data_IF_885868199871
#
_entry.id   IF_885868199871
#
_cell.length_a   1.000
_cell.length_b   1.000
_cell.length_c   1.000
_cell.angle_alpha   90.00
_cell.angle_beta   90.00
_cell.angle_gamma   90.00
#
_symmetry.space_group_name_H-M   'P 1'
#
loop_
_entity.id
_entity.type
_entity.pdbx_description
1 polymer ?
#
# COMPACT_ATOMS: atom_id res chain seq x y z
N UNK A 1 8.59 27.45 -32.85
CA UNK A 1 9.54 27.14 -31.54
C UNK A 1 9.68 25.66 -31.05
N UNK A 2 9.81 24.61 -32.05
CA UNK A 2 9.83 23.50 -31.38
C UNK A 2 10.91 23.08 -30.24
N UNK A 3 10.32 22.32 -29.37
CA UNK A 3 11.48 22.08 -28.16
C UNK A 3 11.14 20.29 -28.08
N UNK A 4 11.73 19.61 -28.83
CA UNK A 4 12.05 18.39 -28.65
C UNK A 4 12.40 17.77 -27.41
N UNK A 5 11.22 16.82 -26.66
CA UNK A 5 11.98 15.80 -25.75
C UNK A 5 12.88 15.18 -25.92
N UNK A 6 13.61 14.97 -25.06
CA UNK A 6 14.57 13.81 -25.00
C UNK A 6 13.81 12.58 -24.35
N UNK A 7 13.79 11.37 -24.99
CA UNK A 7 13.12 10.13 -24.37
C UNK A 7 14.31 9.68 -23.71
N UNK A 8 14.80 9.16 -22.49
CA UNK A 8 15.76 8.45 -22.08
C UNK A 8 15.53 7.18 -22.06
N UNK A 9 15.78 6.41 -23.00
CA UNK A 9 15.77 5.14 -23.37
C UNK A 9 17.03 4.30 -22.41
N UNK A 10 16.89 3.49 -21.30
CA UNK A 10 17.47 2.63 -20.96
C UNK A 10 18.27 1.33 -21.86
N UNK A 11 19.39 1.78 -21.71
CA UNK A 11 20.14 0.71 -22.58
C UNK A 11 19.90 -0.85 -22.09
N UNK A 12 19.92 -1.81 -23.79
CA UNK A 12 19.83 -3.22 -23.31
C UNK A 12 20.89 -3.82 -22.60
N UNK A 13 20.62 -4.97 -21.74
CA UNK A 13 21.40 -5.55 -20.87
C UNK A 13 22.68 -6.35 -21.45
N UNK A 14 22.76 -6.48 -22.26
CA UNK A 14 24.03 -6.87 -23.09
C UNK A 14 25.06 -6.21 -23.05
N UNK A 15 25.24 -4.95 -23.06
CA UNK A 15 26.16 -4.16 -23.55
C UNK A 15 27.39 -4.38 -21.96
N UNK A 16 26.67 -4.70 -20.62
CA UNK A 16 27.48 -4.79 -19.30
C UNK A 16 28.74 -5.63 -19.79
N UNK A 17 28.27 -6.28 -20.26
CA UNK A 17 29.25 -7.67 -20.46
C UNK A 17 30.42 -7.92 -21.32
N UNK A 18 30.55 -6.77 -22.02
CA UNK A 18 31.02 -6.42 -23.10
C UNK A 18 32.31 -5.31 -22.69
N UNK A 19 31.59 -4.39 -21.76
CA UNK A 19 32.23 -3.27 -21.00
C UNK A 19 33.65 -3.99 -20.01
N UNK A 20 32.46 -4.59 -18.96
CA UNK A 20 33.43 -5.51 -18.04
C UNK A 20 34.34 -6.34 -18.79
N UNK A 21 34.71 -6.74 -19.56
CA UNK A 21 35.61 -7.69 -20.43
C UNK A 21 36.61 -6.41 -21.14
N UNK A 22 35.98 -5.62 -21.47
CA UNK A 22 36.79 -4.65 -21.93
C UNK A 22 38.01 -4.18 -20.72
N UNK A 23 37.54 -3.51 -19.52
CA UNK A 23 38.05 -3.47 -18.28
C UNK A 23 39.18 -4.54 -17.83
N UNK A 24 38.40 -5.37 -17.79
CA UNK A 24 39.75 -6.62 -17.52
C UNK A 24 40.64 -6.70 -18.37
N UNK A 25 40.61 -6.65 -19.75
CA UNK A 25 41.38 -6.32 -20.81
C UNK A 25 42.46 -5.31 -20.63
N UNK A 26 41.66 -4.46 -20.34
CA UNK A 26 42.55 -3.05 -20.37
C UNK A 26 43.34 -3.06 -19.07
N UNK A 27 43.05 -3.48 -17.59
CA UNK A 27 44.03 -3.89 -16.51
C UNK A 27 45.01 -4.58 -16.52
N UNK A 28 44.36 -5.68 -17.73
CA UNK A 28 45.43 -6.76 -17.50
C UNK A 28 46.39 -6.48 -18.50
N UNK A 29 46.20 -5.67 -19.48
CA UNK A 29 47.43 -5.29 -20.79
C UNK A 29 48.20 -3.91 -20.01
N UNK A 30 47.63 -3.16 -19.11
CA UNK A 30 48.30 -2.01 -18.42
C UNK A 30 49.26 -2.92 -17.55
N UNK A 31 49.09 -3.78 -16.76
CA UNK A 31 49.82 -4.50 -16.09
C UNK A 31 51.14 -5.13 -16.67
N UNK A 32 50.87 -5.65 -18.08
CA UNK A 32 52.09 -6.43 -18.80
C UNK A 32 52.76 -5.68 -19.33
N UNK A 33 52.48 -3.96 -19.97
CA UNK A 33 53.24 -2.60 -20.49
C UNK A 33 54.55 -1.97 -20.00
N UNK A 34 54.29 -2.31 -18.46
CA UNK A 34 55.20 -1.65 -17.18
C UNK A 34 56.29 -2.74 -17.37
N UNK A 35 57.35 -2.77 -18.26
CA UNK A 35 58.67 -3.56 -17.91
C UNK A 35 59.57 -3.27 -16.61
N UNK A 36 59.24 -2.92 -15.98
CA UNK A 36 60.19 -2.00 -14.66
C UNK A 36 59.50 -2.22 -13.56
N UNK A 37 58.31 -3.61 -12.67
CA UNK A 37 58.18 -3.55 -11.88
C UNK A 37 58.81 -5.18 -11.27
N UNK A 38 59.39 -5.47 -10.12
CA UNK A 38 59.68 -6.95 -9.89
C UNK A 38 58.67 -7.72 -9.47
N UNK A 39 57.08 -7.18 -9.75
CA UNK A 39 55.73 -8.17 -9.09
C UNK A 39 56.43 -9.58 -9.59
N UNK A 40 56.12 -9.69 -8.85
CA UNK A 40 56.13 -11.82 -8.78
C UNK A 40 54.51 -11.94 -9.49
N UNK A 41 54.96 -12.75 -10.86
CA UNK A 41 53.49 -12.46 -11.56
C UNK A 41 53.00 -14.03 -10.59
N UNK A 42 53.30 -14.23 -10.11
CA UNK A 42 52.35 -15.55 -9.14
C UNK A 42 51.43 -14.54 -8.29
N UNK A 43 52.03 -13.15 -7.99
CA UNK A 43 51.31 -12.24 -6.62
C UNK A 43 50.17 -11.68 -7.75
N UNK A 44 50.46 -11.24 -8.97
CA UNK A 44 49.15 -10.98 -10.04
C UNK A 44 48.60 -11.61 -10.35
N UNK A 45 48.91 -12.94 -10.79
CA UNK A 45 47.78 -14.47 -10.76
C UNK A 45 46.94 -14.35 -9.85
N UNK A 46 47.63 -14.59 -8.72
CA UNK A 46 46.71 -14.76 -7.31
C UNK A 46 45.48 -13.75 -7.26
N UNK A 47 46.11 -12.46 -7.52
CA UNK A 47 45.03 -11.31 -7.46
C UNK A 47 44.23 -11.23 -8.51
N UNK A 48 44.50 -11.18 -9.81
CA UNK A 48 42.91 -11.52 -10.72
C UNK A 48 41.93 -12.49 -10.39
N UNK A 49 42.61 -13.79 -10.25
CA UNK A 49 41.94 -14.72 -9.88
C UNK A 49 41.00 -14.62 -8.56
N UNK A 50 41.51 -14.07 -7.97
CA UNK A 50 40.46 -13.63 -6.46
C UNK A 50 39.43 -12.44 -7.09
N UNK A 51 40.19 -11.69 -7.84
CA UNK A 51 39.19 -10.39 -8.19
C UNK A 51 38.08 -10.76 -8.77
N UNK A 52 38.40 -11.50 -10.12
CA UNK A 52 37.34 -12.43 -11.06
C UNK A 52 36.18 -13.17 -10.30
N UNK A 53 36.74 -13.96 -9.11
CA UNK A 53 35.95 -15.12 -8.14
C UNK A 53 34.92 -14.13 -7.29
N UNK A 54 35.36 -12.93 -6.83
CA UNK A 54 35.04 -12.10 -6.16
C UNK A 54 33.54 -11.60 -6.82
N UNK A 55 34.01 -11.26 -7.82
CA UNK A 55 32.74 -10.39 -9.03
C UNK A 55 32.01 -11.56 -9.76
N UNK A 56 31.96 -12.70 -9.84
CA UNK A 56 31.39 -13.66 -10.47
C UNK A 56 30.53 -14.26 -9.16
N UNK A 57 30.85 -14.49 -7.69
CA UNK A 57 30.28 -14.49 -6.30
C UNK A 57 29.20 -12.97 -6.41
N UNK A 58 29.51 -11.96 -6.59
CA UNK A 58 28.93 -10.52 -6.28
C UNK A 58 27.65 -10.76 -7.09
N UNK A 59 27.80 -11.14 -8.72
CA UNK A 59 27.11 -11.21 -9.89
C UNK A 59 26.48 -12.00 -9.76
N UNK A 60 26.38 -13.38 -8.96
CA UNK A 60 25.37 -14.92 -8.81
C UNK A 60 24.93 -14.78 -7.98
N UNK A 61 25.12 -13.86 -6.85
CA UNK A 61 24.01 -12.92 -5.80
C UNK A 61 23.00 -12.39 -6.62
N UNK A 62 23.14 -11.11 -7.30
CA UNK A 62 22.77 -10.45 -7.53
C UNK A 62 21.65 -10.63 -8.29
N UNK A 63 21.85 -11.97 -9.86
CA UNK A 63 20.94 -12.38 -10.19
C UNK A 63 20.15 -13.59 -9.61
N UNK A 64 20.98 -14.12 -8.42
CA UNK A 64 19.58 -15.03 -7.39
C UNK A 64 18.53 -14.29 -6.69
N UNK A 65 19.05 -13.33 -6.08
CA UNK A 65 18.07 -11.94 -5.95
C UNK A 65 17.20 -11.67 -6.75
N UNK A 66 17.29 -11.04 -7.84
CA UNK A 66 16.31 -10.86 -8.53
C UNK A 66 15.58 -12.45 -9.14
N UNK A 67 16.17 -13.23 -9.31
CA UNK A 67 14.89 -14.65 -9.73
C UNK A 67 14.31 -15.13 -8.79
N UNK A 68 14.71 -14.67 -7.19
CA UNK A 68 13.99 -14.49 -6.23
C UNK A 68 12.69 -13.83 -5.81
N UNK A 69 13.39 -12.70 -6.05
CA UNK A 69 12.44 -11.63 -6.76
C UNK A 69 11.02 -11.87 -7.53
N UNK A 70 11.56 -11.79 -8.94
CA UNK A 70 11.00 -12.63 -9.54
C UNK A 70 9.58 -13.70 -9.48
N UNK A 71 9.85 -14.73 -8.59
CA UNK A 71 9.19 -15.95 -8.35
C UNK A 71 8.35 -15.18 -7.46
N UNK A 72 8.71 -14.53 -6.58
CA UNK A 72 8.00 -13.60 -5.29
C UNK A 72 6.90 -12.91 -6.15
N UNK A 73 7.39 -12.15 -6.85
CA UNK A 73 5.76 -11.07 -7.03
C UNK A 73 5.02 -12.04 -8.24
N UNK A 74 5.61 -13.03 -9.04
CA UNK A 74 4.63 -14.04 -9.18
C UNK A 74 3.65 -14.79 -8.80
N UNK A 75 4.39 -15.07 -7.85
CA UNK A 75 3.33 -15.93 -6.66
C UNK A 75 2.06 -15.04 -6.15
N UNK A 76 2.24 -13.76 -5.57
CA UNK A 76 1.57 -12.80 -5.53
C UNK A 76 0.47 -12.25 -5.79
N UNK A 77 1.12 -12.24 -7.80
CA UNK A 77 0.09 -11.75 -8.85
C UNK A 77 -0.81 -13.35 -9.34
N UNK A 78 -0.65 -14.37 -8.92
CA UNK A 78 -1.43 -15.46 -9.35
C UNK A 78 -2.25 -15.69 -7.87
N UNK A 79 -1.58 -15.14 -6.24
CA UNK A 79 -2.45 -15.36 -5.57
C UNK A 79 -3.86 -14.25 -5.65
N UNK A 80 -3.12 -12.76 -6.50
CA UNK A 80 -4.36 -11.81 -6.15
C UNK A 80 -5.26 -12.39 -6.45
N UNK A 81 -5.43 -13.09 -8.42
CA UNK A 81 -6.00 -13.01 -9.23
C UNK A 81 -7.22 -14.34 -8.59
N UNK A 82 -6.56 -15.46 -7.95
CA UNK A 82 -7.12 -17.07 -7.43
C UNK A 82 -7.90 -16.05 -6.28
N UNK A 83 -7.31 -15.33 -5.06
CA UNK A 83 -8.91 -14.69 -3.94
C UNK A 83 -9.38 -13.90 -4.81
N UNK A 84 -9.12 -13.13 -6.10
CA UNK A 84 -10.17 -11.83 -5.97
C UNK A 84 -11.47 -12.81 -6.81
N UNK A 85 -11.08 -14.49 -7.60
CA UNK A 85 -11.67 -14.93 -8.28
C UNK A 85 -12.71 -15.94 -7.00
N UNK A 86 -12.08 -16.56 -6.35
CA UNK A 86 -12.85 -17.48 -5.31
C UNK A 86 -13.32 -17.12 -4.19
N UNK A 87 -12.23 -16.01 -3.72
CA UNK A 87 -12.31 -15.08 -2.34
C UNK A 87 -11.11 -16.30 -1.10
N UNK A 88 -11.12 -16.01 -0.07
CA UNK A 88 -9.93 -16.24 0.66
C UNK A 88 -10.41 -17.32 0.89
N UNK A 89 -11.84 -18.03 0.85
CA UNK A 89 -11.85 -19.45 1.83
C UNK A 89 -11.82 -20.33 0.84
N UNK A 90 -12.09 -20.24 -0.35
CA UNK A 90 -12.34 -21.00 -0.98
C UNK A 90 -11.15 -21.30 -2.55
N UNK A 91 -9.95 -20.01 -2.20
CA UNK A 91 -8.56 -20.38 -2.90
C UNK A 91 -7.79 -21.42 -2.65
N UNK A 92 -7.01 -22.15 -3.48
CA UNK A 92 -5.97 -23.06 -3.31
C UNK A 92 -5.19 -22.73 -3.49
N UNK A 93 -3.75 -22.99 -2.80
CA UNK A 93 -2.24 -22.89 -2.62
C UNK A 93 -1.88 -23.63 -3.27
N UNK A 94 -2.30 -24.85 -3.76
CA UNK A 94 -1.77 -25.72 -4.81
C UNK A 94 -1.86 -25.32 -6.03
N UNK A 95 -3.14 -23.91 -6.38
CA UNK A 95 -3.38 -23.57 -7.58
C UNK A 95 -2.59 -22.58 -7.97
N UNK A 96 -2.47 -21.71 -6.93
CA UNK A 96 -1.43 -20.44 -6.87
C UNK A 96 -0.10 -21.07 -7.17
N UNK A 97 0.69 -21.75 -6.49
CA UNK A 97 1.89 -22.44 -6.69
C UNK A 97 1.83 -22.98 -8.32
N UNK A 98 0.68 -23.85 -9.22
CA UNK A 98 0.78 -24.22 -10.20
C UNK A 98 1.06 -23.51 -10.95
N UNK A 99 -0.07 -22.13 -11.04
CA UNK A 99 0.07 -20.78 -11.66
C UNK A 99 1.31 -19.80 -11.92
N UNK A 100 1.81 -20.14 -10.77
CA UNK A 100 3.25 -19.16 -10.77
C UNK A 100 4.21 -20.39 -10.87
N UNK A 101 4.17 -21.20 -11.36
CA UNK A 101 5.50 -22.23 -11.87
C UNK A 101 6.29 -22.22 -10.89
N UNK A 102 6.10 -22.57 -9.47
CA UNK A 102 6.54 -23.13 -8.00
C UNK A 102 5.71 -23.94 -7.38
N UNK A 103 6.41 -24.67 -6.18
CA UNK A 103 5.99 -25.18 -5.42
C UNK A 103 5.11 -24.79 -4.14
N UNK A 104 4.24 -25.68 -3.67
CA UNK A 104 3.41 -25.05 -2.40
C UNK A 104 4.70 -25.31 -1.13
N UNK A 105 5.44 -26.05 -0.84
CA UNK A 105 6.65 -25.82 -0.43
C UNK A 105 7.31 -24.29 -0.10
N UNK A 106 7.52 -23.79 -1.58
CA UNK A 106 8.11 -22.04 -1.71
C UNK A 106 7.14 -21.54 -1.18
N UNK A 107 5.99 -21.57 -1.22
CA UNK A 107 4.74 -20.87 -0.66
C UNK A 107 4.62 -20.87 1.13
N UNK A 108 4.73 -22.00 1.67
CA UNK A 108 4.83 -22.03 2.71
C UNK A 108 5.89 -21.53 3.83
N UNK A 109 7.41 -21.59 3.30
CA UNK A 109 8.39 -20.84 3.04
C UNK A 109 8.38 -19.45 3.48
N UNK A 110 7.66 -18.94 2.35
CA UNK A 110 7.48 -17.98 2.03
C UNK A 110 6.91 -16.45 2.60
N UNK A 111 5.34 -17.55 2.95
CA UNK A 111 4.29 -16.86 3.69
C UNK A 111 3.73 -17.71 4.91
N UNK A 112 4.53 -18.75 5.51
CA UNK A 112 3.62 -19.53 6.47
C UNK A 112 2.61 -19.95 6.07
N UNK A 113 1.38 -19.84 5.47
CA UNK A 113 0.27 -20.44 5.27
C UNK A 113 -0.66 -19.10 4.40
N UNK A 114 -1.80 -19.65 4.21
CA UNK A 114 -2.83 -18.88 2.77
C UNK A 114 -2.76 -17.56 3.49
N UNK A 115 -3.16 -17.44 5.00
CA UNK A 115 -3.75 -16.19 5.65
C UNK A 115 -2.52 -15.03 5.74
N UNK A 116 -0.78 -15.72 5.69
CA UNK A 116 0.31 -15.06 5.50
C UNK A 116 0.16 -14.34 3.93
N UNK A 117 0.05 -15.01 2.92
CA UNK A 117 -0.49 -15.15 1.41
C UNK A 117 -1.23 -13.48 1.32
N UNK A 118 -1.85 -13.81 1.79
CA UNK A 118 -3.41 -12.93 1.72
C UNK A 118 -3.12 -11.60 2.49
N UNK A 119 -2.37 -11.55 3.78
CA UNK A 119 -1.38 -10.49 4.27
C UNK A 119 -0.67 -9.64 3.86
N UNK A 120 0.41 -10.55 3.22
CA UNK A 120 1.18 -9.98 2.07
C UNK A 120 0.51 -8.81 1.30
N UNK A 121 -0.29 -9.56 0.39
CA UNK A 121 -1.22 -8.35 -1.02
C UNK A 121 -1.95 -7.32 0.15
N UNK A 122 -2.54 -7.59 1.19
CA UNK A 122 -3.25 -6.27 1.69
C UNK A 122 -2.99 -5.71 2.77
N UNK A 123 -1.75 -6.42 3.32
CA UNK A 123 -1.24 -4.89 4.49
C UNK A 123 -0.88 -4.06 4.37
N UNK A 124 0.11 -4.05 3.03
CA UNK A 124 0.64 -2.61 2.81
C UNK A 124 -0.16 -1.79 2.36
N UNK A 125 -1.26 -2.19 1.80
CA UNK A 125 -2.41 -0.87 1.23
C UNK A 125 -3.30 -0.26 2.61
N UNK A 126 -3.68 -1.59 3.34
CA UNK A 126 -4.71 -1.29 4.37
C UNK A 126 -3.77 -0.82 5.42
N UNK A 127 -2.77 -1.03 6.31
CA UNK A 127 -2.01 -0.59 7.01
C UNK A 127 -1.80 1.34 6.68
N UNK A 128 -1.46 1.50 5.46
CA UNK A 128 -1.05 2.84 5.24
C UNK A 128 -2.32 3.30 4.82
N UNK A 129 -3.52 3.13 4.33
CA UNK A 129 -4.32 3.81 4.75
C UNK A 129 -5.15 4.04 5.82
N UNK A 130 -4.66 3.34 6.97
CA UNK A 130 -5.31 3.37 8.07
C UNK A 130 -4.02 4.71 8.84
N UNK A 131 -2.83 4.36 8.73
CA UNK A 131 -1.91 5.52 8.76
C UNK A 131 -2.35 7.15 8.76
N UNK A 132 -2.82 7.02 7.30
CA UNK A 132 -3.22 8.29 7.02
C UNK A 132 -4.01 8.63 7.81
N UNK A 133 -5.23 7.78 7.85
CA UNK A 133 -6.73 8.20 8.44
C UNK A 133 -5.93 8.82 9.91
N UNK A 134 -5.28 8.18 10.65
CA UNK A 134 -5.28 8.64 11.89
C UNK A 134 -4.38 9.76 11.58
N UNK A 135 -3.41 9.75 10.56
CA UNK A 135 -2.77 11.33 11.08
C UNK A 135 -3.55 12.27 10.40
N UNK A 136 -5.17 12.23 9.78
CA UNK A 136 -5.86 12.77 9.32
C UNK A 136 -6.42 13.57 10.63
N UNK A 137 -7.06 12.75 11.42
CA UNK A 137 -7.66 13.03 12.69
C UNK A 137 -6.55 13.58 13.80
N UNK A 138 -5.73 12.97 13.99
CA UNK A 138 -4.46 13.95 14.60
C UNK A 138 -4.44 15.06 14.25
N UNK A 139 -4.18 15.31 12.90
CA UNK A 139 -3.69 17.28 12.57
C UNK A 139 -5.21 17.69 13.02
N UNK A 140 -6.48 17.42 12.74
CA UNK A 140 -7.14 18.13 12.67
C UNK A 140 -7.49 18.26 13.75
N UNK A 141 -7.43 17.32 15.09
CA UNK A 141 -7.51 17.95 16.80
C UNK A 141 -6.40 18.96 17.59
N UNK A 142 -5.34 19.01 16.73
CA UNK A 142 -4.55 20.18 16.69
C UNK A 142 -4.98 21.35 16.62
N UNK A 143 -5.99 21.76 15.87
CA UNK A 143 -6.87 23.25 16.01
C UNK A 143 -7.02 23.59 17.28
N UNK A 144 -7.31 24.39 17.67
CA UNK A 144 -8.20 24.98 18.54
C UNK A 144 -9.61 24.75 17.91
N UNK A 145 -10.64 24.65 19.37
CA UNK A 145 -11.90 24.84 18.96
C UNK A 145 -13.04 25.10 17.86
N UNK A 146 -12.49 26.68 17.96
CA UNK A 146 -12.90 27.76 17.03
C UNK A 146 -12.36 26.98 15.87
N UNK A 147 -11.82 27.37 15.16
CA UNK A 147 -11.18 26.36 14.09
C UNK A 147 -11.44 25.39 13.75
N UNK A 148 -11.68 24.12 14.73
CA UNK A 148 -11.89 22.82 14.15
C UNK A 148 -13.77 23.60 14.08
N UNK A 149 -14.36 24.08 14.54
CA UNK A 149 -15.71 23.95 14.36
C UNK A 149 -15.64 24.91 12.60
N UNK A 150 -15.44 25.86 12.52
CA UNK A 150 -15.01 26.45 11.04
C UNK A 150 -14.29 25.84 10.02
N UNK A 151 -13.23 24.71 10.32
CA UNK A 151 -13.04 24.26 9.15
C UNK A 151 -13.47 22.52 9.26
N UNK A 152 -14.15 22.24 9.67
CA UNK A 152 -14.56 21.00 9.98
C UNK A 152 -14.99 20.25 8.60
N UNK A 153 -16.11 20.97 7.46
CA UNK A 153 -16.50 20.32 6.62
C UNK A 153 -15.49 20.60 5.56
N UNK A 154 -14.84 21.53 5.64
CA UNK A 154 -13.69 21.85 3.98
C UNK A 154 -12.44 20.56 4.32
N UNK A 155 -12.04 20.48 5.79
CA UNK A 155 -11.11 19.80 6.00
C UNK A 155 -11.20 18.52 5.90
N UNK A 156 -11.97 17.66 6.43
CA UNK A 156 -12.84 16.77 6.13
C UNK A 156 -13.41 16.19 4.43
N UNK A 157 -13.60 16.97 3.73
CA UNK A 157 -13.68 16.80 2.44
C UNK A 157 -12.93 16.83 1.89
N UNK A 158 -11.63 17.30 1.71
CA UNK A 158 -10.38 17.65 0.98
C UNK A 158 -9.30 16.03 1.52
N UNK A 159 -9.54 15.82 3.30
CA UNK A 159 -8.60 14.58 3.34
C UNK A 159 -9.57 13.36 3.07
N UNK A 160 -10.92 13.59 2.94
CA UNK A 160 -11.85 12.12 2.30
C UNK A 160 -11.57 12.29 0.68
N UNK A 161 -11.06 13.26 -0.15
CA UNK A 161 -10.37 13.01 -1.44
C UNK A 161 -9.05 12.44 -1.60
N UNK A 162 -8.76 12.63 -0.91
CA UNK A 162 -7.08 12.04 -0.33
C UNK A 162 -6.91 10.23 -0.21
N UNK A 163 -7.80 10.31 0.74
CA UNK A 163 -7.77 8.88 1.06
C UNK A 163 -8.53 8.26 -0.54
N UNK A 164 -9.66 8.66 -0.84
CA UNK A 164 -10.26 8.44 -2.33
C UNK A 164 -9.15 8.20 -3.36
N UNK A 165 -8.38 8.59 -3.13
CA UNK A 165 -7.13 8.59 -4.81
C UNK A 165 -6.34 7.52 -4.12
N UNK A 166 -5.66 7.49 -2.97
CA UNK A 166 -5.11 6.38 -2.49
C UNK A 166 -5.92 4.99 -2.73
N UNK A 167 -6.83 4.64 -2.52
CA UNK A 167 -7.87 3.82 -2.36
C UNK A 167 -7.87 3.23 -4.22
N UNK A 168 -7.98 4.12 -5.19
CA UNK A 168 -8.15 4.00 -6.10
C UNK A 168 -6.44 3.39 -7.37
N UNK A 169 -5.57 3.71 -6.33
CA UNK A 169 -4.37 3.67 -6.70
C UNK A 169 -4.08 2.26 -6.17
N UNK A 170 -4.64 1.85 -5.39
CA UNK A 170 -4.43 0.36 -4.69
C UNK A 170 -5.54 -0.58 -4.80
N UNK A 171 -6.58 -0.19 -5.98
CA UNK A 171 -8.02 -1.18 -5.70
C UNK A 171 -7.90 -2.08 -6.10
N UNK A 172 -6.95 -3.62 -6.40
CA UNK A 172 -7.37 -4.52 -6.68
C UNK A 172 -6.98 -4.96 -4.92
N UNK A 173 -5.89 -4.19 -3.82
CA UNK A 173 -5.64 -4.59 -2.94
C UNK A 173 -6.97 -4.30 -1.77
N UNK A 174 -7.60 -3.52 -2.32
CA UNK A 174 -8.93 -3.02 -1.46
C UNK A 174 -10.36 -4.05 -1.74
N UNK A 175 -10.29 -4.23 -3.25
CA UNK A 175 -11.09 -5.50 -3.96
C UNK A 175 -11.18 -6.69 -2.86
N UNK A 176 -9.82 -6.84 -2.67
CA UNK A 176 -9.89 -7.98 -1.81
C UNK A 176 -10.08 -7.81 -0.16
N UNK A 177 -9.59 -6.84 0.56
CA UNK A 177 -10.06 -6.39 1.54
C UNK A 177 -11.99 -6.33 1.92
N UNK A 178 -12.36 -5.70 1.02
CA UNK A 178 -13.56 -5.36 0.86
C UNK A 178 -14.86 -6.57 0.61
N UNK A 179 -14.34 -7.49 0.01
CA UNK A 179 -15.09 -8.12 -0.39
C UNK A 179 -14.72 -9.78 -0.63
N UNK A 180 -13.42 -10.30 -0.45
CA UNK A 180 -12.75 -11.36 -0.45
C UNK A 180 -12.05 -12.03 1.29
N UNK A 181 -12.32 -10.66 2.01
CA UNK A 181 -11.42 -11.40 3.12
C UNK A 181 -11.90 -11.77 4.00
N UNK A 182 -13.54 -12.10 4.17
CA UNK A 182 -14.31 -12.94 4.73
C UNK A 182 -13.06 -14.30 5.48
N UNK A 183 -13.20 -14.55 6.78
CA UNK A 183 -12.36 -15.56 7.47
C UNK A 183 -10.47 -15.45 7.14
N UNK A 184 -10.58 -14.34 7.09
CA UNK A 184 -9.17 -13.71 7.57
C UNK A 184 -8.84 -12.35 8.88
N UNK A 185 -8.25 -12.16 9.64
CA UNK A 185 -8.00 -11.14 10.32
C UNK A 185 -8.80 -9.42 9.45
N UNK A 186 -8.34 -9.46 8.40
CA UNK A 186 -8.97 -8.41 7.33
C UNK A 186 -10.83 -8.49 7.76
N UNK A 187 -10.98 -9.13 7.88
CA UNK A 187 -13.02 -9.37 8.56
C UNK A 187 -13.36 -8.56 8.64
N UNK A 188 -13.20 -7.31 9.46
CA UNK A 188 -13.34 -6.78 10.39
C UNK A 188 -13.00 -5.22 10.23
N UNK A 189 -11.91 -5.03 8.85
CA UNK A 189 -11.21 -3.81 8.69
C UNK A 189 -11.56 -2.84 8.40
N UNK A 190 -13.03 -2.06 7.84
CA UNK A 190 -13.72 -1.35 8.01
C UNK A 190 -14.81 -0.79 9.62
N UNK A 191 -14.78 -1.88 10.47
CA UNK A 191 -15.18 -2.15 11.75
C UNK A 191 -13.82 -1.00 12.42
N UNK A 192 -12.87 -1.12 12.24
CA UNK A 192 -11.74 -0.94 12.89
C UNK A 192 -11.48 0.23 12.41
N UNK A 193 -11.85 1.03 11.64
CA UNK A 193 -11.56 2.47 10.84
C UNK A 193 -13.12 3.33 10.96
N UNK A 194 -13.82 2.69 11.82
CA UNK A 194 -15.48 3.20 12.30
C UNK A 194 -14.80 3.41 13.97
N UNK A 195 -14.19 2.41 14.86
CA UNK A 195 -13.48 2.20 15.92
C UNK A 195 -12.82 4.04 16.00
N UNK A 196 -12.11 4.10 15.21
CA UNK A 196 -11.26 5.27 15.06
C UNK A 196 -12.17 6.65 14.86
N UNK A 197 -12.95 6.76 14.04
CA UNK A 197 -13.53 7.70 13.83
C UNK A 197 -14.55 7.89 14.76
N UNK A 198 -15.91 6.93 15.35
CA UNK A 198 -16.32 7.41 16.57
C UNK A 198 -15.20 8.27 17.95
N UNK A 199 -13.80 7.44 18.01
CA UNK A 199 -13.35 7.88 19.28
C UNK A 199 -12.94 9.04 18.80
N UNK A 200 -12.43 9.90 17.80
CA UNK A 200 -12.46 11.22 17.20
C UNK A 200 -13.71 12.06 17.27
N UNK A 201 -14.69 11.32 17.22
CA UNK A 201 -15.91 12.25 17.04
C UNK A 201 -16.13 12.63 18.59
N UNK A 202 -16.12 11.78 19.58
CA UNK A 202 -16.14 12.15 20.66
C UNK A 202 -15.36 13.12 21.20
N UNK A 203 -13.88 13.04 20.80
CA UNK A 203 -13.36 14.25 21.13
C UNK A 203 -13.73 15.52 20.60
N UNK A 204 -13.95 15.77 19.55
CA UNK A 204 -14.67 16.52 18.99
C UNK A 204 -16.06 17.15 19.51
N UNK A 205 -16.60 16.24 20.21
CA UNK A 205 -18.01 16.65 20.61
C UNK A 205 -17.84 17.46 21.76
N UNK A 206 -16.29 17.16 22.38
CA UNK A 206 -16.00 17.63 23.81
C UNK A 206 -15.41 18.52 23.35
N UNK A 207 -14.56 19.13 22.71
CA UNK A 207 -14.15 20.43 22.02
C UNK A 207 -14.96 21.03 22.18
N UNK A 208 -15.97 21.18 21.28
CA UNK A 208 -17.02 21.99 21.29
C UNK A 208 -18.12 22.37 22.28
N UNK A 209 -17.75 21.53 23.07
CA UNK A 209 -19.41 21.65 24.17
C UNK A 209 -20.35 20.93 23.72
N UNK A 210 -20.51 19.94 23.25
CA UNK A 210 -21.78 19.65 22.31
C UNK A 210 -22.19 18.32 23.87
N UNK A 211 -23.26 18.70 24.21
CA UNK A 211 -24.14 17.88 25.25
C UNK A 211 -24.73 16.98 24.50
N UNK A 212 -25.36 16.88 23.85
CA UNK A 212 -26.00 15.92 23.34
C UNK A 212 -26.22 14.36 23.49
N UNK A 213 -25.13 13.85 23.71
CA UNK A 213 -25.04 12.65 24.32
C UNK A 213 -25.04 12.73 26.12
N UNK A 214 -24.59 13.50 26.36
CA UNK A 214 -24.52 13.47 28.07
C UNK A 214 -26.02 14.26 28.77
N UNK A 215 -26.82 14.76 27.71
CA UNK A 215 -28.15 15.21 28.02
C UNK A 215 -29.07 13.83 27.87
N UNK A 216 -28.92 13.01 27.19
CA UNK A 216 -29.59 11.65 26.11
C UNK A 216 -30.37 12.48 25.17
N UNK A 217 -29.81 13.81 24.92
CA UNK A 217 -30.52 13.49 23.10
C UNK A 217 -30.28 12.72 22.30
N UNK A 218 -28.89 12.15 22.38
CA UNK A 218 -28.56 11.45 21.19
C UNK A 218 -28.02 10.04 22.28
N UNK A 219 -28.11 9.10 21.39
CA UNK A 219 -27.55 7.88 22.19
C UNK A 219 -25.97 7.72 21.73
N UNK A 220 -25.03 6.81 22.46
CA UNK A 220 -24.26 6.08 21.89
C UNK A 220 -23.88 5.58 21.12
N UNK A 221 -24.74 4.51 20.82
CA UNK A 221 -25.05 3.52 20.08
C UNK A 221 -25.39 4.17 18.88
N UNK A 222 -26.11 5.39 18.34
CA UNK A 222 -26.71 6.17 17.23
C UNK A 222 -25.72 6.90 16.62
N UNK A 223 -24.86 7.38 17.52
CA UNK A 223 -23.24 8.01 16.61
C UNK A 223 -22.66 6.49 15.89
N UNK A 224 -22.11 5.23 16.95
CA UNK A 224 -21.63 4.24 16.19
C UNK A 224 -22.21 3.89 15.28
N UNK A 225 -23.75 3.46 15.26
CA UNK A 225 -24.72 3.19 14.07
C UNK A 225 -24.46 4.15 12.69
N UNK A 226 -24.29 5.34 12.73
CA UNK A 226 -24.78 6.22 11.82
C UNK A 226 -23.04 5.76 11.33
N UNK A 227 -22.12 6.08 11.83
CA UNK A 227 -20.42 6.40 11.42
C UNK A 227 -20.45 4.90 10.78
N UNK A 228 -20.97 4.11 10.65
CA UNK A 228 -20.54 2.88 10.52
C UNK A 228 -21.74 2.50 9.01
N UNK A 229 -22.87 3.10 9.02
CA UNK A 229 -23.58 3.57 7.92
C UNK A 229 -22.78 4.16 6.73
N UNK A 230 -22.46 5.37 7.04
CA UNK A 230 -21.41 6.52 6.56
C UNK A 230 -20.10 5.31 6.15
N UNK A 231 -19.09 4.83 6.73
CA UNK A 231 -18.08 3.65 6.35
C UNK A 231 -18.39 2.89 5.22
N UNK A 232 -19.36 2.35 5.40
CA UNK A 232 -20.00 1.04 4.56
C UNK A 232 -20.53 1.58 3.52
N UNK A 233 -21.49 3.17 3.19
CA UNK A 233 -21.01 3.61 1.61
C UNK A 233 -20.16 4.12 1.25
N UNK A 234 -19.46 4.41 1.99
CA UNK A 234 -18.16 5.28 1.65
C UNK A 234 -17.23 4.29 0.80
N UNK A 235 -17.43 2.79 1.07
CA UNK A 235 -16.74 1.59 0.70
C UNK A 235 -17.32 0.95 -0.49
N UNK A 236 -18.79 1.28 -0.94
CA UNK A 236 -19.83 0.81 -2.17
C UNK A 236 -19.46 1.22 -3.15
N UNK A 237 -18.37 1.81 -4.04
CA UNK A 237 -17.90 2.65 -5.02
C UNK A 237 -16.57 1.43 -5.72
N UNK A 238 -15.86 0.86 -4.70
CA UNK A 238 -15.10 -0.26 -4.85
C UNK A 238 -15.72 -1.60 -5.20
N UNK A 239 -16.42 -1.98 -4.08
CA UNK A 239 -17.79 -3.26 -4.08
C UNK A 239 -18.32 -3.20 -5.03
N UNK A 240 -18.87 -2.01 -5.94
CA UNK A 240 -19.27 -1.93 -6.71
C UNK A 240 -18.61 -1.80 -8.21
N UNK A 241 -16.99 -1.98 -7.81
CA UNK A 241 -16.39 -1.31 -9.44
C UNK A 241 -16.73 -0.27 -9.99
N UNK A 242 -16.81 0.82 -9.31
CA UNK A 242 -17.51 2.20 -9.62
C UNK A 242 -15.99 2.51 -10.76
N UNK A 243 -15.94 3.42 -11.89
CA UNK A 243 -14.89 4.64 -11.85
C UNK A 243 -14.50 5.01 -11.24
N UNK A 244 -13.65 5.39 -11.04
CA UNK A 244 -13.02 6.82 -10.16
C UNK A 244 -13.51 7.87 -9.98
N UNK A 245 -13.56 8.64 -11.35
CA UNK A 245 -14.69 10.11 -11.40
C UNK A 245 -16.05 10.17 -10.84
N UNK A 246 -16.75 8.79 -11.06
CA UNK A 246 -18.13 8.56 -10.62
C UNK A 246 -17.91 8.12 -9.26
N UNK A 247 -17.14 7.98 -8.43
CA UNK A 247 -17.17 7.18 -7.72
C UNK A 247 -16.93 8.33 -6.55
N UNK A 248 -15.74 8.99 -6.90
CA UNK A 248 -15.74 10.90 -6.22
C UNK A 248 -17.09 11.73 -6.53
N UNK A 249 -17.85 11.60 -7.32
CA UNK A 249 -18.77 12.29 -7.35
C UNK A 249 -20.01 11.76 -5.90
N UNK A 250 -19.71 10.32 -6.32
CA UNK A 250 -20.89 10.13 -5.19
C UNK A 250 -20.38 10.27 -3.86
N UNK A 251 -19.18 10.13 -3.49
CA UNK A 251 -18.38 10.27 -2.17
C UNK A 251 -19.06 11.50 -1.72
N UNK A 252 -18.18 12.29 -2.57
CA UNK A 252 -18.89 13.95 -2.15
C UNK A 252 -20.15 14.02 -1.93
N UNK A 253 -21.09 13.74 -1.97
CA UNK A 253 -22.67 13.62 -1.75
C UNK A 253 -22.53 12.64 -0.90
N UNK A 254 -22.36 11.81 -0.28
CA UNK A 254 -22.31 11.22 0.68
C UNK A 254 -21.77 11.85 1.73
N UNK A 255 -20.54 12.40 1.93
CA UNK A 255 -19.97 13.46 2.87
C UNK A 255 -21.15 14.22 3.07
N UNK A 256 -21.76 15.23 2.23
CA UNK A 256 -22.42 16.13 2.52
C UNK A 256 -23.75 16.03 3.20
N UNK A 257 -24.23 14.46 2.91
CA UNK A 257 -25.47 14.04 3.49
C UNK A 257 -25.00 13.73 5.05
N UNK A 258 -24.08 13.10 5.64
CA UNK A 258 -23.51 12.45 6.59
C UNK A 258 -23.10 13.86 7.17
N UNK A 259 -22.40 15.09 6.94
CA UNK A 259 -22.42 16.55 7.45
C UNK A 259 -23.40 16.91 8.04
N UNK A 260 -24.56 16.97 7.10
CA UNK A 260 -25.76 17.71 7.35
C UNK A 260 -26.00 16.96 8.75
N UNK A 261 -26.20 15.48 8.45
CA UNK A 261 -27.41 14.34 9.51
C UNK A 261 -25.96 14.74 10.71
N UNK A 262 -25.00 14.92 10.69
CA UNK A 262 -24.20 15.13 11.92
C UNK A 262 -24.08 16.57 12.56
N UNK A 263 -24.90 17.66 12.18
CA UNK A 263 -25.10 18.92 12.66
C UNK A 263 -26.20 18.86 13.25
N UNK A 264 -27.14 17.70 13.41
CA UNK A 264 -28.51 17.52 14.00
C UNK A 264 -27.85 17.30 15.37
N UNK A 265 -26.83 16.32 15.52
CA UNK A 265 -25.87 15.85 16.73
C UNK A 265 -25.38 17.05 17.22
N UNK A 266 -24.30 17.30 16.64
CA UNK A 266 -23.34 18.26 17.21
C UNK A 266 -24.15 19.46 17.75
N UNK A 267 -25.00 20.55 17.01
CA UNK A 267 -26.29 21.37 17.39
C UNK A 267 -27.44 20.78 17.00
N UNK A 268 -28.01 20.18 18.38
CA UNK A 268 -29.40 20.22 18.09
C UNK A 268 -30.06 21.35 18.56
N UNK A 269 -30.07 22.18 19.04
CA UNK A 269 -30.83 23.66 19.26
C UNK A 269 -31.06 24.12 17.63
N UNK A 270 -30.05 24.07 16.85
CA UNK A 270 -31.01 24.63 15.41
C UNK A 270 -32.11 23.74 14.87
N UNK A 271 -32.48 22.57 15.37
CA UNK A 271 -33.03 22.10 14.85
C UNK A 271 -34.88 21.64 15.91
N UNK A 272 -34.65 22.48 16.94
CA UNK A 272 -36.01 22.09 17.80
C UNK A 272 -37.32 23.00 17.72
#
# INVERSE_FOLDING_TARGET
MEVSGFAITSPPMHDNLITDNLIINIAVRSTFVNRKSSLDKRIVRVYIQNTVTKHRFELRGDIMAKQIEGVYENVLNCARQEFLEKGFALASLRDIAKAAGTSTGSIYTRFTDKAGLFRALVEPAAGELKRRFLEIQESFHRFDGPTQQEEMGRYTAHAQEGLFDYIYEHLPEFELLLRRAAGTEYAHYVDELVEIEVSYTYKYMEVIGCESVRSGQVTEDLIHIVTTAYFNGMFEPVRHRMDKARALHYVRQLNRYHMAGFETIFHPENFQ
#
